data_IF_560447707493
#
_entry.id   IF_560447707493
#
_cell.length_a   1.000
_cell.length_b   1.000
_cell.length_c   1.000
_cell.angle_alpha   90.00
_cell.angle_beta   90.00
_cell.angle_gamma   90.00
#
_symmetry.space_group_name_H-M   'P 1'
#
loop_
_entity.id
_entity.type
_entity.pdbx_description
1 polymer ?
#
# COMPACT_ATOMS: atom_id res chain seq x y z
N UNK A 1 -12.51 2.62 -11.76
CA UNK A 1 -11.48 2.59 -10.36
C UNK A 1 -11.02 1.02 -11.44
N UNK A 2 -9.85 0.76 -11.52
CA UNK A 2 -9.13 -0.10 -11.12
C UNK A 2 -8.85 -0.91 -9.82
N UNK A 3 -9.05 -2.17 -10.23
CA UNK A 3 -8.70 -2.68 -8.74
C UNK A 3 -7.33 -3.28 -8.24
N UNK A 4 -7.01 -3.00 -6.75
CA UNK A 4 -5.70 -3.04 -6.56
C UNK A 4 -5.34 -4.49 -6.68
N UNK A 5 -3.73 -4.86 -6.84
CA UNK A 5 -3.50 -6.35 -7.44
C UNK A 5 -2.93 -6.46 -6.11
N UNK A 6 -2.66 -7.85 -6.00
CA UNK A 6 -1.52 -8.14 -4.39
C UNK A 6 -0.51 -9.25 -5.45
N UNK A 7 0.85 -8.97 -5.53
CA UNK A 7 1.52 -10.05 -5.42
C UNK A 7 2.60 -10.37 -5.01
N UNK A 8 3.50 -11.25 -5.03
CA UNK A 8 4.48 -11.76 -4.54
C UNK A 8 6.03 -12.18 -5.34
N UNK A 9 6.61 -11.10 -4.62
CA UNK A 9 8.08 -10.31 -5.68
C UNK A 9 9.12 -10.41 -4.78
N UNK A 10 9.77 -11.29 -4.96
CA UNK A 10 11.54 -11.15 -4.51
C UNK A 10 11.22 -11.13 -2.51
N UNK A 11 10.48 -12.67 -2.45
CA UNK A 11 10.19 -12.53 -1.13
C UNK A 11 9.72 -11.64 -0.72
N UNK A 12 8.43 -10.63 -0.74
CA UNK A 12 7.58 -9.27 -0.67
C UNK A 12 6.35 -9.63 -1.26
N UNK A 13 5.17 -9.30 -0.46
CA UNK A 13 3.77 -9.14 -0.89
C UNK A 13 4.01 -7.98 -0.94
N UNK A 14 3.66 -7.57 -2.37
CA UNK A 14 3.37 -6.16 -2.96
C UNK A 14 1.68 -5.77 -3.40
N UNK A 15 1.06 -4.47 -3.17
CA UNK A 15 0.24 -4.40 -3.43
C UNK A 15 0.43 -2.80 -4.61
N UNK A 16 -0.26 -3.35 -5.70
CA UNK A 16 -0.19 -2.11 -7.35
C UNK A 16 -1.39 -2.07 -6.75
N UNK A 17 -1.50 -0.16 -6.63
CA UNK A 17 -2.62 0.67 -6.28
C UNK A 17 -2.80 1.74 -7.51
N UNK A 18 -3.21 1.62 -8.44
CA UNK A 18 -3.45 2.57 -9.44
C UNK A 18 -4.31 3.35 -8.93
N UNK A 19 -4.19 4.64 -8.93
CA UNK A 19 -4.53 5.96 -8.73
C UNK A 19 -4.89 7.08 -9.67
N UNK A 20 -5.60 8.11 -10.09
CA UNK A 20 -5.62 9.05 -10.32
C UNK A 20 -5.85 10.09 -9.41
N UNK A 21 -4.26 11.24 -9.95
CA UNK A 21 -4.93 12.69 -8.83
C UNK A 21 -5.00 13.64 -9.87
N UNK A 22 -6.03 14.61 -9.49
CA UNK A 22 -6.14 15.51 -10.01
C UNK A 22 -5.79 16.68 -9.17
N UNK A 23 -5.37 18.09 -9.49
CA UNK A 23 -5.09 19.23 -9.25
C UNK A 23 -5.66 20.49 -10.01
N UNK A 24 -6.16 21.27 -8.94
CA UNK A 24 -7.46 22.05 -9.30
C UNK A 24 -6.64 23.49 -8.71
N UNK A 25 -7.03 24.69 -9.30
CA UNK A 25 -6.57 25.73 -8.56
C UNK A 25 -7.41 25.84 -7.67
N UNK A 26 -6.77 27.05 -6.49
CA UNK A 26 -7.69 27.27 -5.32
C UNK A 26 -8.84 28.51 -5.42
N UNK A 27 -8.17 29.22 -6.80
CA UNK A 27 -9.17 30.67 -7.00
C UNK A 27 -10.36 29.83 -8.11
N UNK A 28 -10.02 28.85 -8.44
CA UNK A 28 -11.03 28.47 -9.85
C UNK A 28 -10.92 26.67 -10.04
N UNK A 29 -11.73 26.66 -9.08
CA UNK A 29 -11.62 25.34 -8.61
C UNK A 29 -12.80 24.58 -9.93
N UNK A 30 -13.00 24.81 -10.96
CA UNK A 30 -14.09 23.82 -11.97
C UNK A 30 -13.82 23.80 -12.94
N UNK A 31 -11.78 23.63 -13.08
CA UNK A 31 -11.11 23.01 -14.60
C UNK A 31 -9.68 22.63 -13.68
N UNK A 32 -9.18 21.69 -14.10
CA UNK A 32 -8.13 20.92 -12.96
C UNK A 32 -7.20 21.38 -14.24
N UNK A 33 -5.82 21.98 -13.54
CA UNK A 33 -4.48 22.48 -13.92
C UNK A 33 -3.89 21.43 -14.45
N UNK A 34 -3.93 19.91 -13.80
CA UNK A 34 -3.76 18.68 -14.94
C UNK A 34 -4.22 17.43 -13.85
N UNK A 35 -3.80 16.19 -15.00
CA UNK A 35 -4.09 14.95 -14.09
C UNK A 35 -2.87 14.29 -14.44
N UNK A 36 -2.66 13.44 -13.35
CA UNK A 36 -1.25 12.17 -13.25
C UNK A 36 -2.28 11.22 -13.11
N UNK A 37 -1.99 10.19 -13.68
CA UNK A 37 -1.71 8.72 -13.33
C UNK A 37 -0.97 8.19 -12.40
N UNK A 38 -1.02 7.50 -11.45
CA UNK A 38 -0.26 7.17 -10.20
C UNK A 38 -0.37 5.65 -10.33
N UNK A 39 1.28 4.98 -10.16
CA UNK A 39 1.09 3.91 -9.94
C UNK A 39 2.16 4.10 -8.81
N UNK A 40 0.94 3.24 -7.52
CA UNK A 40 1.34 3.29 -6.29
C UNK A 40 1.60 1.94 -5.75
N UNK A 41 2.85 1.32 -5.20
CA UNK A 41 3.32 0.11 -4.66
C UNK A 41 3.14 0.11 -3.19
N UNK A 42 2.35 -0.45 -2.51
CA UNK A 42 2.77 -0.70 -1.23
C UNK A 42 3.37 -2.47 -1.07
N UNK A 43 4.26 -2.28 0.38
CA UNK A 43 4.60 -3.72 0.52
C UNK A 43 4.01 -3.95 1.92
N UNK A 44 3.86 -5.00 2.10
CA UNK A 44 2.78 -6.20 3.31
C UNK A 44 3.86 -6.23 4.11
N UNK A 45 3.16 -5.99 5.45
CA UNK A 45 4.26 -6.53 6.68
C UNK A 45 3.10 -7.55 7.01
N UNK A 46 3.31 -8.71 7.40
CA UNK A 46 2.76 -9.59 8.14
C UNK A 46 3.39 -9.74 9.34
N UNK A 47 2.58 -9.62 10.37
CA UNK A 47 2.96 -10.01 11.63
C UNK A 47 2.01 -10.68 12.61
N UNK A 48 2.53 -11.71 13.74
CA UNK A 48 1.71 -12.51 14.44
C UNK A 48 2.02 -11.97 15.59
N UNK A 49 0.83 -11.52 16.44
CA UNK A 49 -0.07 -11.09 17.93
C UNK A 49 -1.42 -11.22 18.42
N UNK A 50 -1.05 -11.85 19.87
CA UNK A 50 -2.43 -12.66 20.04
C UNK A 50 -3.20 -13.72 19.41
N UNK A 51 -2.08 -14.53 18.55
CA UNK A 51 -2.00 -15.61 17.93
C UNK A 51 -2.89 -15.21 16.89
N UNK A 52 -3.16 -13.98 16.42
CA UNK A 52 -3.59 -13.41 15.35
C UNK A 52 -2.59 -12.99 13.94
N UNK A 53 -2.72 -13.30 12.90
CA UNK A 53 -2.31 -12.61 12.15
C UNK A 53 -2.87 -11.13 11.71
N UNK A 54 -1.66 -9.90 11.85
CA UNK A 54 -1.94 -9.11 11.28
C UNK A 54 -1.25 -8.31 10.27
N UNK A 55 -2.22 -7.53 9.62
CA UNK A 55 -1.36 -7.18 8.39
C UNK A 55 -1.17 -5.70 8.19
N UNK A 56 -0.20 -5.34 8.06
CA UNK A 56 0.30 -3.58 7.57
C UNK A 56 0.96 -3.35 6.27
N UNK A 57 0.88 -2.61 5.74
CA UNK A 57 1.49 -2.04 4.54
C UNK A 57 2.11 -0.79 4.65
N UNK A 58 3.40 -0.93 3.83
CA UNK A 58 4.00 0.71 4.03
C UNK A 58 4.90 0.71 2.58
N UNK A 59 5.03 2.29 2.52
CA UNK A 59 4.79 2.62 0.94
C UNK A 59 5.86 2.38 0.34
N UNK A 60 6.74 1.59 -0.77
CA UNK A 60 6.92 0.94 -1.24
C UNK A 60 7.93 2.03 -2.49
N UNK A 61 6.78 2.40 -3.37
CA UNK A 61 7.02 3.05 -4.39
C UNK A 61 5.80 3.98 -4.91
N UNK A 62 6.12 5.21 -5.04
CA UNK A 62 5.15 6.05 -5.87
C UNK A 62 5.64 6.41 -7.51
N UNK A 63 5.27 6.36 -8.90
CA UNK A 63 5.32 6.71 -10.14
C UNK A 63 4.24 7.48 -10.23
N UNK A 64 4.92 8.69 -11.06
CA UNK A 64 4.18 9.06 -11.77
C UNK A 64 3.65 9.61 -13.32
N UNK A 65 2.69 9.76 -14.07
CA UNK A 65 3.10 9.91 -14.92
C UNK A 65 1.77 11.06 -15.51
N UNK A 66 1.98 11.79 -16.43
CA UNK A 66 1.06 12.61 -17.10
C UNK A 66 -0.43 12.12 -17.80
N UNK A 67 -1.38 12.63 -17.43
CA UNK A 67 -2.44 11.88 -18.01
C UNK A 67 -2.85 13.19 -18.95
N UNK A 68 -3.35 14.56 -18.76
CA UNK A 68 -3.80 15.90 -19.02
C UNK A 68 -2.94 16.79 -18.07
N UNK A 69 -2.62 17.98 -19.23
CA UNK A 69 -2.28 19.30 -18.23
C UNK A 69 -3.11 19.86 -19.28
N UNK A 70 -2.89 21.43 -18.10
CA UNK A 70 -3.63 22.75 -19.51
C UNK A 70 -2.11 23.91 -19.06
N UNK A 71 -1.03 23.21 -17.76
CA UNK A 71 0.01 24.12 -18.18
C UNK A 71 1.10 22.99 -18.67
N UNK A 72 2.16 24.04 -19.15
CA UNK A 72 3.27 23.26 -20.04
C UNK A 72 4.54 23.34 -19.49
N UNK A 73 4.69 22.75 -19.52
CA UNK A 73 6.37 22.18 -19.09
C UNK A 73 6.29 21.43 -17.48
N UNK A 74 5.39 20.85 -17.26
CA UNK A 74 5.46 20.36 -15.76
C UNK A 74 6.18 18.98 -15.86
N UNK A 75 6.94 18.82 -15.08
CA UNK A 75 8.11 18.15 -14.97
C UNK A 75 7.17 16.82 -13.68
N UNK A 76 6.75 16.15 -14.19
CA UNK A 76 5.67 15.27 -12.82
C UNK A 76 6.97 14.31 -11.94
N UNK A 77 8.36 13.92 -12.02
CA UNK A 77 8.77 13.55 -11.32
C UNK A 77 9.30 14.12 -10.07
N UNK A 78 8.74 15.66 -10.48
CA UNK A 78 9.20 16.32 -8.75
C UNK A 78 8.41 16.16 -7.56
N UNK A 79 7.11 16.03 -8.53
CA UNK A 79 5.74 16.00 -7.64
C UNK A 79 5.69 14.34 -6.93
N UNK A 80 6.10 13.50 -7.09
CA UNK A 80 7.07 11.99 -6.45
C UNK A 80 7.06 11.78 -5.09
N UNK A 81 8.29 12.89 -4.29
CA UNK A 81 8.27 13.03 -3.25
C UNK A 81 6.99 13.53 -2.47
N UNK A 82 6.56 14.62 -2.85
CA UNK A 82 5.10 15.28 -2.30
C UNK A 82 4.34 14.27 -2.11
N UNK A 83 3.61 13.57 -3.57
CA UNK A 83 2.51 12.77 -3.61
C UNK A 83 3.09 11.54 -2.66
N UNK A 84 4.46 11.09 -2.26
CA UNK A 84 5.13 10.23 -1.22
C UNK A 84 4.56 10.64 0.08
N UNK A 85 5.04 11.76 0.80
CA UNK A 85 4.77 12.05 1.94
C UNK A 85 2.87 12.33 2.00
N UNK A 86 2.48 13.17 1.20
CA UNK A 86 0.83 13.18 1.37
C UNK A 86 0.42 11.72 1.53
N UNK A 87 0.93 10.63 0.92
CA UNK A 87 0.35 9.26 1.22
C UNK A 87 0.57 8.53 2.31
N UNK A 88 2.24 8.86 2.70
CA UNK A 88 2.80 8.45 3.60
C UNK A 88 1.79 9.15 5.32
N UNK A 89 1.53 10.78 5.12
CA UNK A 89 1.15 10.71 6.37
C UNK A 89 -0.28 10.72 6.51
N UNK A 90 -1.06 10.97 5.35
CA UNK A 90 -2.44 11.20 5.53
C UNK A 90 -3.47 9.79 5.36
N UNK A 91 -2.89 9.12 4.39
CA UNK A 91 -3.46 8.03 3.69
C UNK A 91 -3.28 6.61 4.11
N UNK A 92 -1.85 6.29 4.48
CA UNK A 92 -1.33 4.92 5.29
C UNK A 92 -1.85 4.59 6.65
N UNK A 93 -1.97 5.81 7.39
CA UNK A 93 -2.37 5.35 8.44
C UNK A 93 -3.88 5.00 8.47
N UNK A 94 -4.82 5.43 7.73
CA UNK A 94 -5.93 5.05 6.95
C UNK A 94 -6.30 3.98 6.74
N UNK A 95 -5.11 3.52 5.77
CA UNK A 95 -5.45 1.98 4.83
C UNK A 95 -4.95 1.03 6.01
N UNK A 96 -3.69 1.26 7.26
CA UNK A 96 -3.46 0.20 8.30
C UNK A 96 -4.54 0.39 8.62
N UNK A 97 -5.22 1.27 9.87
CA UNK A 97 -6.33 0.95 10.52
C UNK A 97 -7.40 0.27 9.59
N UNK A 98 -8.23 0.07 8.66
CA UNK A 98 -9.24 -0.04 8.05
C UNK A 98 -8.93 -1.69 7.92
N UNK A 99 -7.07 -2.32 7.86
CA UNK A 99 -6.46 -3.47 7.63
C UNK A 99 -6.46 -4.39 8.72
N UNK A 100 -6.55 -3.37 10.19
CA UNK A 100 -6.51 -4.25 11.25
C UNK A 100 -7.70 -5.42 11.48
N UNK A 101 -8.00 -5.92 10.22
CA UNK A 101 -8.73 -7.22 10.95
C UNK A 101 -8.19 -7.95 11.08
N UNK A 102 -8.27 -8.24 12.10
CA UNK A 102 -7.16 -9.70 13.10
C UNK A 102 -7.51 -11.20 12.48
N UNK A 103 -7.03 -11.85 11.62
CA UNK A 103 -7.28 -13.02 11.33
C UNK A 103 -6.71 -13.88 12.28
N UNK A 104 -7.85 -14.87 12.64
CA UNK A 104 -7.35 -15.86 13.56
C UNK A 104 -6.58 -16.67 13.16
N UNK A 105 -5.55 -17.60 13.94
CA UNK A 105 -4.47 -18.43 13.10
C UNK A 105 -5.31 -19.96 13.51
N UNK A 106 -5.33 -20.70 12.55
CA UNK A 106 -5.67 -22.37 13.29
C UNK A 106 -5.11 -22.56 14.93
N UNK A 107 -5.45 -23.00 15.71
CA UNK A 107 -5.04 -23.75 17.00
C UNK A 107 -5.00 -25.31 17.24
N UNK A 108 -5.13 -26.42 15.88
CA UNK A 108 -4.76 -27.33 16.32
C UNK A 108 -4.09 -27.55 17.53
N UNK A 109 -4.21 -28.42 18.93
CA UNK A 109 -3.15 -29.14 19.76
C UNK A 109 -2.60 -27.84 20.90
N UNK A 110 -3.47 -26.81 21.40
CA UNK A 110 -3.07 -25.71 21.93
C UNK A 110 -1.81 -25.36 21.27
N UNK A 111 -1.43 -25.01 20.39
CA UNK A 111 -0.57 -24.47 19.47
C UNK A 111 -0.31 -22.67 19.49
N UNK A 112 1.03 -22.52 20.05
CA UNK A 112 1.32 -20.86 20.63
C UNK A 112 2.28 -20.27 19.20
N UNK A 113 1.00 -19.10 18.65
CA UNK A 113 1.96 -18.44 17.59
C UNK A 113 2.42 -17.46 17.72
N UNK A 114 2.43 -16.97 19.26
CA UNK A 114 3.03 -15.41 19.43
C UNK A 114 4.73 -15.35 19.15
N UNK A 115 4.90 -14.37 18.24
CA UNK A 115 6.16 -13.81 17.54
C UNK A 115 6.33 -15.23 16.56
N UNK A 116 5.67 -15.61 15.86
CA UNK A 116 6.38 -16.68 15.12
C UNK A 116 6.83 -16.05 14.01
N UNK A 117 7.94 -16.98 13.19
CA UNK A 117 7.99 -15.70 12.07
C UNK A 117 7.02 -16.28 11.12
N UNK A 118 6.60 -14.88 10.43
CA UNK A 118 6.12 -15.14 8.76
C UNK A 118 7.03 -15.08 7.54
N UNK A 119 7.10 -15.92 6.63
CA UNK A 119 7.92 -15.91 5.54
C UNK A 119 7.00 -15.86 4.15
N UNK A 120 7.36 -14.81 3.15
CA UNK A 120 6.91 -15.30 1.93
C UNK A 120 7.55 -16.36 1.02
N UNK A 121 7.49 -17.34 0.87
CA UNK A 121 7.77 -18.50 -0.09
C UNK A 121 6.69 -18.60 -1.35
N UNK A 122 7.12 -18.89 -2.46
CA UNK A 122 6.17 -18.80 -3.49
C UNK A 122 4.58 -18.74 -3.59
N UNK A 123 4.21 -17.16 -3.66
CA UNK A 123 3.21 -17.10 -3.87
C UNK A 123 2.43 -17.24 -2.27
N UNK A 124 2.78 -18.07 -1.27
CA UNK A 124 1.90 -18.35 0.06
C UNK A 124 3.25 -17.52 1.35
N UNK A 125 2.09 -17.20 2.13
CA UNK A 125 2.66 -16.97 3.72
C UNK A 125 2.49 -17.83 4.61
N UNK A 126 3.75 -18.66 4.39
CA UNK A 126 4.44 -19.64 5.38
C UNK A 126 4.30 -18.94 7.01
N UNK A 127 3.60 -19.42 7.97
CA UNK A 127 3.54 -18.96 9.26
C UNK A 127 3.95 -20.35 10.01
N UNK A 128 5.28 -20.10 11.09
CA UNK A 128 5.96 -20.95 11.89
C UNK A 128 5.18 -21.07 13.73
N UNK A 129 4.61 -21.73 13.99
CA UNK A 129 4.65 -21.42 15.53
C UNK A 129 5.92 -22.23 16.34
N UNK A 130 5.77 -21.52 17.46
CA UNK A 130 6.72 -21.68 18.37
C UNK A 130 6.57 -23.10 19.14
N UNK A 131 7.32 -23.82 19.30
CA UNK A 131 6.94 -25.00 19.64
C UNK A 131 7.45 -25.12 21.25
#
# INVERSE_FOLDING_TARGET
METPAVSVQNGKVLVSLPASIEVFPSDSPQQSLFVLGADIVLSVQPTIADNKLHISVTLERVRLRLASSLISNLNVALLEPLISDILSAAYLPLINAALKVEIPLPNPLNLNWENGPVKVINNVLLVNALA
#
